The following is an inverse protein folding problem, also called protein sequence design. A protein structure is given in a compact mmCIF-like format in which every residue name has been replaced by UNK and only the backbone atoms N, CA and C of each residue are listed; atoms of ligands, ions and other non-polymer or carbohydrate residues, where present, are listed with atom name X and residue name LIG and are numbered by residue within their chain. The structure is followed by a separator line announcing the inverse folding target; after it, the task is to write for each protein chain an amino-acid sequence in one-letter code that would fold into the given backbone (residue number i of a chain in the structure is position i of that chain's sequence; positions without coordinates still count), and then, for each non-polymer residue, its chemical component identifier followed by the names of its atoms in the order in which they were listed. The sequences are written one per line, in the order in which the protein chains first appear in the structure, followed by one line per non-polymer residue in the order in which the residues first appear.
data_IF_003552548845
#
_entry.id   IF_003552548845
#
_cell.length_a   1.000
_cell.length_b   1.000
_cell.length_c   1.000
_cell.angle_alpha   90.00
_cell.angle_beta   90.00
_cell.angle_gamma   90.00
#
_symmetry.space_group_name_H-M   'P 1'
#
loop_
_entity.id
_entity.type
_entity.pdbx_description
1 polymer ?
#
# COMPACT_ATOMS: atom_id res chain seq x y z
N UNK A 1 14.59 11.81 -21.08
CA UNK A 1 13.33 11.46 -20.83
C UNK A 1 13.11 11.55 -19.32
N UNK A 2 11.58 11.96 -19.05
CA UNK A 2 10.92 11.62 -17.93
C UNK A 2 10.49 10.24 -17.45
N UNK A 3 11.25 9.33 -17.47
CA UNK A 3 10.95 7.99 -16.63
C UNK A 3 10.47 7.83 -15.66
N UNK A 4 9.44 7.32 -14.82
CA UNK A 4 8.92 7.67 -13.93
C UNK A 4 8.75 5.69 -13.24
N UNK A 5 9.69 5.70 -12.57
CA UNK A 5 8.99 4.16 -11.75
C UNK A 5 7.53 4.51 -10.55
N UNK A 6 7.21 3.42 -10.80
CA UNK A 6 5.52 2.78 -10.59
C UNK A 6 5.95 1.80 -9.93
N UNK A 7 6.16 2.02 -8.19
CA UNK A 7 5.65 0.40 -7.36
C UNK A 7 4.15 0.51 -7.09
N UNK A 8 4.12 -1.06 -7.42
CA UNK A 8 2.52 -1.16 -6.84
C UNK A 8 2.45 -2.61 -7.07
N UNK A 9 0.91 -3.29 -6.52
CA UNK A 9 0.93 -4.43 -6.02
C UNK A 9 -0.43 -4.96 -6.39
N UNK A 10 -1.03 -6.01 -6.70
CA UNK A 10 -2.36 -6.51 -6.73
C UNK A 10 -2.58 -6.88 -5.29
N UNK A 11 -2.01 -7.13 -4.52
CA UNK A 11 -2.64 -7.28 -3.12
C UNK A 11 -3.14 -6.00 -2.74
N UNK A 12 -2.73 -5.22 -2.98
CA UNK A 12 -3.29 -3.30 -2.55
C UNK A 12 -4.53 -3.33 -3.47
N UNK A 13 -5.17 -4.05 -4.06
CA UNK A 13 -6.31 -3.99 -4.57
C UNK A 13 -7.68 -5.05 -4.17
N UNK A 14 -6.73 -6.03 -3.33
CA UNK A 14 -7.90 -6.64 -2.26
C UNK A 14 -7.76 -6.30 -0.83
N UNK A 15 -7.73 -5.25 -0.44
CA UNK A 15 -8.24 -4.15 0.89
C UNK A 15 -9.40 -3.90 0.44
N UNK A 16 -9.96 -4.21 1.29
CA UNK A 16 -11.58 -3.50 1.39
C UNK A 16 -11.57 -3.19 2.69
N UNK A 17 -12.15 -1.63 2.94
CA UNK A 17 -12.67 -0.67 4.26
C UNK A 17 -14.24 -0.50 4.22
N UNK A 18 -14.61 -1.40 2.96
CA UNK A 18 -16.35 -0.94 3.46
C UNK A 18 -16.84 -0.14 1.49
N UNK A 19 -17.72 -0.47 1.86
CA UNK A 19 -18.33 -0.47 -0.10
C UNK A 19 -18.11 1.48 -0.21
N UNK A 20 -18.75 2.39 1.01
CA UNK A 20 -18.66 3.95 1.20
C UNK A 20 -17.33 4.38 1.61
N UNK A 21 -16.57 3.71 1.38
CA UNK A 21 -15.60 4.26 2.18
C UNK A 21 -14.47 4.82 1.31
N UNK A 22 -14.08 5.86 1.71
CA UNK A 22 -13.46 6.98 0.27
C UNK A 22 -11.98 5.85 0.42
N UNK A 23 -11.54 5.52 0.93
CA UNK A 23 -10.01 4.16 0.48
C UNK A 23 -10.46 3.25 0.54
N UNK A 24 -10.50 3.02 -0.66
CA UNK A 24 -10.85 1.63 -1.56
C UNK A 24 -10.46 1.31 -2.82
N UNK A 25 -10.72 -0.04 -3.40
CA UNK A 25 -9.86 -0.25 -4.10
C UNK A 25 -10.06 0.38 -5.48
N UNK A 26 -11.44 1.40 -5.60
CA UNK A 26 -11.58 1.73 -6.81
C UNK A 26 -10.71 2.90 -7.44
N UNK A 27 -10.33 3.64 -6.24
CA UNK A 27 -9.35 5.04 -6.21
C UNK A 27 -7.96 4.47 -7.01
N UNK A 28 -7.70 3.18 -6.40
CA UNK A 28 -6.35 2.87 -6.63
C UNK A 28 -6.63 2.08 -8.35
N UNK A 29 -7.28 1.22 -8.82
CA UNK A 29 -7.82 1.00 -10.16
C UNK A 29 -7.75 2.44 -10.58
N UNK A 30 -8.60 3.44 -10.57
CA UNK A 30 -8.17 4.31 -11.36
C UNK A 30 -7.22 5.13 -11.78
N UNK A 31 -6.14 4.81 -10.43
CA UNK A 31 -4.63 6.05 -10.46
C UNK A 31 -4.06 4.98 -11.63
N UNK A 32 -4.60 3.36 -11.38
CA UNK A 32 -3.02 2.53 -12.34
C UNK A 32 -3.77 2.88 -14.46
N UNK A 33 -5.16 2.95 -14.33
CA UNK A 33 -5.13 3.04 -15.55
C UNK A 33 -5.12 4.67 -16.03
N UNK A 34 -5.25 5.39 -15.31
CA UNK A 34 -4.44 7.00 -15.63
C UNK A 34 -2.82 7.07 -15.99
N UNK A 35 -2.53 5.95 -15.32
CA UNK A 35 -0.84 6.20 -15.38
C UNK A 35 -0.67 4.67 -16.87
N UNK A 36 -1.77 3.77 -17.13
CA UNK A 36 -1.29 3.30 -18.31
C UNK A 36 -2.22 3.98 -19.22
N UNK A 37 -2.85 4.69 -19.30
CA UNK A 37 -2.96 5.39 -20.75
C UNK A 37 -2.47 6.98 -20.86
N UNK A 38 -1.47 7.12 -19.65
CA UNK A 38 -0.85 7.77 -20.09
C UNK A 38 0.36 8.04 -21.10
N UNK A 39 0.18 9.03 -21.86
CA UNK A 39 1.27 9.30 -23.59
C UNK A 39 2.10 10.42 -23.59
N UNK A 40 2.32 11.22 -22.68
CA UNK A 40 3.03 12.19 -22.47
C UNK A 40 4.14 11.79 -21.11
N UNK A 41 4.20 10.55 -20.65
CA UNK A 41 5.10 10.44 -19.52
C UNK A 41 5.50 8.98 -19.89
N UNK A 42 6.58 8.95 -19.86
CA UNK A 42 7.68 7.41 -19.67
C UNK A 42 7.33 6.65 -18.24
N UNK A 43 6.57 5.00 -18.29
CA UNK A 43 6.39 5.15 -16.43
C UNK A 43 7.16 3.62 -17.48
N UNK A 44 7.91 3.09 -15.82
CA UNK A 44 8.51 1.63 -15.85
C UNK A 44 7.73 0.91 -14.10
N UNK A 45 6.57 0.23 -14.63
CA UNK A 45 5.40 -0.30 -13.44
C UNK A 45 6.14 -1.71 -12.54
N UNK A 46 6.79 -1.37 -11.40
CA UNK A 46 7.57 -2.47 -11.10
C UNK A 46 6.43 -3.01 -9.90
N UNK A 47 6.35 -4.60 -9.06
CA UNK A 47 6.19 -4.75 -8.35
C UNK A 47 6.60 -4.51 -7.18
N UNK A 48 5.65 -4.11 -5.77
CA UNK A 48 6.16 -3.35 -4.75
C UNK A 48 6.39 -5.26 -3.93
N UNK A 49 7.19 -5.02 -3.03
CA UNK A 49 7.86 -6.14 -2.40
C UNK A 49 7.00 -6.40 -1.13
N UNK A 50 7.11 -7.22 -0.34
CA UNK A 50 6.91 -7.48 1.02
C UNK A 50 7.83 -6.46 2.02
N UNK A 51 7.14 -5.45 2.94
CA UNK A 51 8.29 -5.33 3.72
C UNK A 51 8.85 -6.20 4.79
N UNK A 52 10.25 -5.90 5.55
CA UNK A 52 10.55 -6.36 6.51
C UNK A 52 10.53 -6.00 7.76
N UNK A 53 9.46 -6.16 8.63
CA UNK A 53 8.38 -5.96 10.05
C UNK A 53 9.54 -5.23 10.62
N UNK A 54 11.13 -5.69 10.79
CA UNK A 54 12.32 -5.12 11.26
C UNK A 54 12.61 -3.57 10.40
N UNK A 55 12.12 -3.09 9.65
CA UNK A 55 12.03 -2.07 9.04
C UNK A 55 11.13 -0.85 10.15
N UNK A 56 9.75 -1.92 9.52
CA UNK A 56 8.29 -1.24 10.70
C UNK A 56 8.69 -0.61 12.26
N UNK A 57 9.66 -1.60 12.83
CA UNK A 57 9.72 -1.55 14.68
C UNK A 57 10.68 -0.28 14.10
N UNK A 58 10.94 0.22 13.38
CA UNK A 58 11.67 1.68 13.64
C UNK A 58 10.97 2.83 13.91
N UNK A 59 9.97 2.44 13.14
CA UNK A 59 8.81 3.47 13.34
C UNK A 59 7.74 3.44 14.64
N UNK A 60 7.32 2.03 14.45
CA UNK A 60 6.35 1.65 15.33
C UNK A 60 6.32 0.56 16.79
N UNK A 61 6.53 0.42 17.75
CA UNK A 61 6.19 -0.45 18.78
C UNK A 61 6.04 -1.61 17.79
N UNK A 62 7.10 -3.17 18.20
CA UNK A 62 6.23 -4.21 17.50
C UNK A 62 4.84 -4.87 18.51
N UNK A 63 4.77 -4.66 20.05
CA UNK A 63 3.72 -4.64 19.96
C UNK A 63 1.93 -4.29 19.73
N UNK A 64 2.63 -2.95 19.01
CA UNK A 64 1.44 -2.37 18.11
C UNK A 64 1.05 -2.94 17.35
N UNK A 65 2.19 -3.49 15.87
CA UNK A 65 2.22 -3.98 14.80
C UNK A 65 1.66 -5.57 15.17
N UNK A 66 1.97 -6.13 16.08
CA UNK A 66 1.08 -7.13 16.80
C UNK A 66 -0.35 -7.54 16.98
N UNK A 67 -0.36 -6.39 17.82
CA UNK A 67 -1.90 -6.11 17.96
C UNK A 67 -2.76 -5.51 16.50
N UNK A 68 -2.98 -5.14 15.65
CA UNK A 68 -3.10 -4.85 14.90
C UNK A 68 -3.37 -5.93 13.98
N UNK A 69 -2.42 -6.74 13.52
CA UNK A 69 -2.57 -8.12 12.66
C UNK A 69 -3.09 -8.96 13.73
N UNK A 70 -3.40 -8.88 14.56
CA UNK A 70 -3.89 -10.12 15.46
C UNK A 70 -5.77 -9.43 15.37
N UNK A 71 -5.94 -8.33 15.12
CA UNK A 71 -7.58 -7.68 14.63
C UNK A 71 -8.00 -8.03 13.11
N UNK A 72 -7.33 -8.74 12.39
CA UNK A 72 -7.50 -9.12 10.65
C UNK A 72 -8.43 -10.18 11.23
N UNK A 73 -9.33 -10.18 10.50
CA UNK A 73 -10.69 -10.92 10.52
C UNK A 73 -10.63 -12.15 9.42
N UNK A 74 -10.67 -13.59 9.67
CA UNK A 74 -10.92 -14.48 8.41
C UNK A 74 -12.17 -14.10 7.62
N UNK A 75 -13.13 -13.50 7.92
CA UNK A 75 -14.09 -12.75 6.88
C UNK A 75 -14.33 -11.74 7.04
N UNK A 76 -14.67 -10.94 5.93
CA UNK A 76 -16.03 -9.46 6.28
C UNK A 76 -14.54 -8.85 6.15
N UNK A 77 -15.19 -7.33 7.64
CA UNK A 77 -14.68 -6.54 7.75
C UNK A 77 -14.68 -6.31 9.44
N UNK A 78 -13.65 -5.73 10.00
CA UNK A 78 -13.50 -5.37 11.53
C UNK A 78 -12.77 -4.17 11.32
N UNK A 79 -13.62 -2.82 12.05
CA UNK A 79 -13.29 -1.83 12.45
C UNK A 79 -11.96 -1.84 14.16
N UNK A 80 -10.90 -1.01 13.57
CA UNK A 80 -9.74 -1.06 14.66
C UNK A 80 -9.85 -0.12 15.65
N UNK A 81 -10.88 1.08 15.13
CA UNK A 81 -11.70 1.66 16.60
C UNK A 81 -12.65 1.10 16.86
N UNK A 82 -12.80 1.57 17.99
CA UNK A 82 -14.41 0.47 18.64
C UNK A 82 -15.60 1.77 17.65
N UNK A 83 -16.56 0.80 18.00
CA UNK A 83 -18.27 1.38 17.26
C UNK A 83 -18.57 2.48 17.93
N UNK A 84 -19.05 3.57 17.43
CA UNK A 84 -19.36 3.67 16.21
C UNK A 84 -18.56 4.33 15.72
N UNK A 85 -17.33 4.36 16.55
CA UNK A 85 -16.25 5.65 15.64
C UNK A 85 -15.18 5.18 14.57
N UNK A 86 -15.36 4.22 14.49
CA UNK A 86 -14.45 2.89 13.34
C UNK A 86 -14.59 3.73 12.35
N UNK A 87 -12.83 4.48 11.80
CA UNK A 87 -12.92 4.86 10.08
C UNK A 87 -12.08 3.39 9.43
N UNK A 88 -10.98 2.95 10.73
CA UNK A 88 -10.14 2.20 9.85
C UNK A 88 -10.96 0.65 9.79
N UNK A 89 -10.87 0.10 8.81
CA UNK A 89 -11.05 -1.47 8.48
C UNK A 89 -9.93 -2.18 8.07
N UNK A 90 -9.97 -3.67 8.82
CA UNK A 90 -9.38 -4.35 8.47
C UNK A 90 -10.47 -5.89 7.46
N UNK A 91 -9.49 -6.31 6.56
CA UNK A 91 -10.10 -7.40 5.97
C UNK A 91 -9.28 -8.43 6.37
N UNK A 92 -9.64 -9.83 5.19
CA UNK A 92 -8.72 -10.67 5.14
C UNK A 92 -7.14 -10.30 4.65
N UNK A 93 -7.25 -9.71 3.83
CA UNK A 93 -6.32 -9.63 3.11
C UNK A 93 -5.26 -8.14 3.02
N UNK A 94 -5.71 -7.26 4.39
CA UNK A 94 -4.84 -6.26 4.76
C UNK A 94 -3.89 -6.32 5.36
N UNK A 95 -3.18 -7.46 5.62
CA UNK A 95 -1.96 -7.79 6.07
C UNK A 95 -1.04 -6.97 4.84
N UNK A 96 -1.16 -8.64 3.94
CA UNK A 96 -0.43 -8.25 2.61
C UNK A 96 -0.66 -7.12 1.85
N UNK A 97 -1.16 -6.46 1.66
CA UNK A 97 -1.75 -4.13 1.11
C UNK A 97 -0.81 -3.98 2.46
N UNK A 98 -0.77 -3.85 3.84
CA UNK A 98 -0.04 -2.90 4.11
C UNK A 98 1.18 -3.56 4.02
N UNK A 99 1.58 -4.62 4.06
CA UNK A 99 3.58 -5.00 3.66
C UNK A 99 3.64 -4.45 2.08
N UNK A 100 2.98 -4.48 1.58
CA UNK A 100 3.22 -4.09 -0.07
C UNK A 100 3.89 -2.63 0.08
N UNK A 101 2.31 -2.22 0.31
CA UNK A 101 2.38 -0.41 0.66
C UNK A 101 3.61 0.01 1.26
N UNK A 102 3.98 -0.42 2.03
CA UNK A 102 5.39 -0.10 3.33
C UNK A 102 6.60 -0.90 2.51
N UNK A 103 6.38 -1.52 1.65
CA UNK A 103 7.70 -2.13 0.74
C UNK A 103 7.83 -1.02 -0.59
N UNK A 104 6.87 -0.71 -1.18
CA UNK A 104 6.84 0.19 -1.76
C UNK A 104 7.60 1.37 -1.61
N UNK A 105 7.08 1.63 -0.21
CA UNK A 105 8.11 3.47 0.07
C UNK A 105 9.36 3.29 0.42
N UNK A 106 10.00 2.03 1.19
CA UNK A 106 11.28 1.57 1.20
C UNK A 106 12.18 1.19 -0.15
N UNK A 107 11.54 0.40 -0.87
CA UNK A 107 12.08 0.31 -2.20
C UNK A 107 12.16 1.80 -2.81
N UNK A 108 11.35 2.55 -2.80
CA UNK A 108 11.61 3.98 -3.53
C UNK A 108 12.35 4.59 -2.82
N UNK A 109 12.28 4.70 -1.57
CA UNK A 109 13.82 5.59 -0.97
C UNK A 109 15.08 4.85 -1.42
N UNK A 110 15.18 3.94 -1.27
CA UNK A 110 16.38 3.27 -1.59
C UNK A 110 16.90 3.08 -2.83
N UNK A 111 15.71 3.08 -3.76
CA UNK A 111 16.00 3.36 -5.27
C UNK A 111 17.04 4.36 -5.57
N UNK A 112 16.04 5.81 -5.04
CA UNK A 112 16.48 7.07 -4.70
C UNK A 112 17.59 7.21 -4.94
N UNK A 113 18.24 6.67 -3.32
CA UNK A 113 19.62 7.18 -2.64
C UNK A 113 20.35 6.25 -3.64
N UNK A 114 20.38 5.30 -4.08
CA UNK A 114 21.30 4.15 -5.01
C UNK A 114 21.28 4.20 -6.14
N UNK A 115 20.38 4.35 -6.68
CA UNK A 115 20.31 4.54 -8.22
C UNK A 115 19.89 5.74 -8.78
N UNK A 116 20.29 6.00 -10.42
CA UNK A 116 20.35 7.30 -10.81
C UNK A 116 19.13 7.83 -11.11
N UNK A 117 18.02 7.19 -10.33
CA UNK A 117 16.37 7.89 -10.50
C UNK A 117 15.76 8.71 -9.84
N UNK A 118 15.34 9.32 -10.65
CA UNK A 118 14.89 10.85 -10.04
C UNK A 118 13.44 10.84 -9.62
N UNK A 119 12.46 10.01 -9.82
CA UNK A 119 11.58 10.02 -9.84
C UNK A 119 10.45 8.98 -9.89
N UNK A 120 9.91 8.81 -8.49
CA UNK A 120 9.26 7.21 -7.91
C UNK A 120 8.16 7.82 -7.76
N UNK A 121 6.92 7.28 -7.92
CA UNK A 121 5.47 6.57 -7.25
C UNK A 121 5.10 5.78 -7.17
N UNK A 122 4.51 5.38 -5.53
CA UNK A 122 4.15 4.44 -5.17
C UNK A 122 2.62 4.27 -5.18
N UNK A 123 2.06 3.90 -6.28
CA UNK A 123 0.40 3.41 -6.25
C UNK A 123 -0.15 2.22 -5.50
N UNK A 124 -0.27 2.69 -3.97
CA UNK A 124 -0.54 1.51 -3.42
C UNK A 124 -1.97 1.77 -2.38
#
# INVERSE_FOLDING_TARGET
MNEIIVFTHSDCLLKDNGSNHPERKERLQTVLKSIEEATNIDTDIKEAPLINLDNVYLVHPEEYIKNIFSLIPNFGLKGVEKEPYADTFLCPNSKNAILRSCGAGITAADSLMKDNIKRIFCAV
#
